data_IF_385704992449
#
_entry.id   IF_385704992449
#
_cell.length_a   1.000
_cell.length_b   1.000
_cell.length_c   1.000
_cell.angle_alpha   90.00
_cell.angle_beta   90.00
_cell.angle_gamma   90.00
#
_symmetry.space_group_name_H-M   'P 1'
#
loop_
_entity.id
_entity.type
_entity.pdbx_description
1 polymer ?
#
# COMPACT_ATOMS: atom_id res chain seq x y z
N UNK A 1 -24.66 3.29 -3.94
CA UNK A 1 -22.94 3.66 -3.53
C UNK A 1 -22.10 2.89 -2.26
N UNK A 2 -21.48 2.43 -2.72
CA UNK A 2 -20.47 1.55 -1.55
C UNK A 2 -19.20 1.93 -1.32
N UNK A 3 -18.89 1.77 -0.42
CA UNK A 3 -17.12 2.56 0.01
C UNK A 3 -16.44 1.65 0.35
N UNK A 4 -15.36 1.88 -0.37
CA UNK A 4 -14.13 1.43 -0.07
C UNK A 4 -12.78 2.10 1.05
N UNK A 5 -12.30 1.16 1.82
CA UNK A 5 -11.36 1.98 2.47
C UNK A 5 -9.99 1.14 2.12
N UNK A 6 -8.88 1.43 1.69
CA UNK A 6 -7.27 1.09 1.47
C UNK A 6 -7.05 1.46 2.59
N UNK A 7 -6.37 0.46 3.83
CA UNK A 7 -5.72 0.55 4.86
C UNK A 7 -4.28 0.13 4.32
N UNK A 8 -3.11 0.94 4.28
CA UNK A 8 -1.61 0.81 4.39
C UNK A 8 -1.50 -0.13 5.97
N UNK A 9 -0.50 -1.05 5.45
CA UNK A 9 -0.70 -1.93 6.81
C UNK A 9 0.30 -0.86 7.51
N UNK A 10 0.56 -1.35 9.21
CA UNK A 10 1.40 -0.57 9.85
C UNK A 10 3.13 -0.61 9.88
N UNK A 11 3.83 0.30 10.49
CA UNK A 11 5.21 -0.10 10.06
C UNK A 11 5.69 -1.41 10.59
N UNK A 12 6.58 -2.16 9.51
CA UNK A 12 7.07 -3.51 9.68
C UNK A 12 8.52 -3.39 10.11
N UNK A 13 8.87 -4.31 10.56
CA UNK A 13 9.98 -4.79 11.54
C UNK A 13 11.15 -4.47 10.30
N UNK A 14 11.87 -3.64 10.02
CA UNK A 14 12.77 -2.69 9.42
C UNK A 14 14.18 -3.64 9.59
N UNK A 15 14.89 -4.32 9.07
CA UNK A 15 16.37 -4.98 9.71
C UNK A 15 16.67 -5.99 10.66
N UNK A 16 15.05 -6.57 10.93
CA UNK A 16 14.94 -8.06 11.91
C UNK A 16 15.09 -9.21 11.26
N UNK A 17 15.53 -10.45 11.43
CA UNK A 17 15.11 -11.94 10.40
C UNK A 17 13.99 -11.88 10.10
N UNK A 18 12.44 -11.60 10.85
CA UNK A 18 11.81 -11.80 10.20
C UNK A 18 10.81 -10.09 9.80
N UNK A 19 11.36 -10.28 8.13
CA UNK A 19 11.15 -8.45 7.68
C UNK A 19 9.23 -8.36 7.97
N UNK A 20 9.03 -9.42 7.55
CA UNK A 20 7.34 -9.41 6.82
C UNK A 20 6.27 -9.31 8.01
N UNK A 21 6.70 -8.79 9.54
CA UNK A 21 5.87 -8.91 10.72
C UNK A 21 5.86 -7.19 10.94
N UNK A 22 5.27 -6.94 11.64
CA UNK A 22 4.91 -5.39 12.37
C UNK A 22 6.19 -5.33 13.19
N UNK A 23 6.01 -4.22 13.06
CA UNK A 23 7.25 -3.39 14.43
C UNK A 23 5.94 -2.97 15.92
N UNK A 24 6.71 -3.03 17.01
CA UNK A 24 5.70 -2.52 18.67
C UNK A 24 5.11 -1.35 18.06
N UNK A 25 5.93 -0.56 17.24
CA UNK A 25 5.34 0.88 16.95
C UNK A 25 4.03 0.67 15.80
N UNK A 26 3.95 -0.34 14.47
CA UNK A 26 3.49 -0.94 13.61
C UNK A 26 1.86 -1.68 14.18
N UNK A 27 2.33 -2.09 14.96
CA UNK A 27 0.87 -2.83 15.66
C UNK A 27 0.60 -1.87 16.46
N UNK A 28 0.91 -0.66 17.26
CA UNK A 28 0.01 0.28 17.80
C UNK A 28 -0.60 1.50 17.05
N UNK A 29 0.19 1.26 16.08
CA UNK A 29 -0.81 1.83 14.49
C UNK A 29 -1.75 1.28 14.62
N UNK A 30 -1.76 0.05 13.90
CA UNK A 30 -3.05 -0.72 13.73
C UNK A 30 -3.95 -0.84 14.78
N UNK A 31 -3.95 -0.95 16.31
CA UNK A 31 -4.55 -0.62 17.35
C UNK A 31 -5.55 0.71 17.41
N UNK A 32 -4.91 1.51 17.05
CA UNK A 32 -4.93 3.37 16.87
C UNK A 32 -6.17 3.04 15.59
N UNK A 33 -5.97 2.58 14.54
CA UNK A 33 -6.77 2.46 13.33
C UNK A 33 -8.19 1.81 14.05
N UNK A 34 -8.28 0.73 14.44
CA UNK A 34 -9.36 0.13 14.92
C UNK A 34 -10.23 1.06 15.96
N UNK A 35 -9.64 1.76 17.19
CA UNK A 35 -9.75 2.53 17.50
C UNK A 35 -10.53 3.77 17.26
N UNK A 36 -9.61 4.05 15.84
CA UNK A 36 -10.75 5.62 15.02
C UNK A 36 -11.83 4.82 14.25
N UNK A 37 -11.97 3.75 13.89
CA UNK A 37 -12.73 3.23 13.05
C UNK A 37 -14.21 3.46 14.10
N UNK A 38 -13.78 2.37 15.09
CA UNK A 38 -14.87 2.82 16.08
C UNK A 38 -15.64 3.73 16.47
N UNK A 39 -14.42 4.90 16.89
CA UNK A 39 -14.78 6.52 17.48
C UNK A 39 -16.11 6.68 16.44
N UNK A 40 -15.11 6.68 14.95
CA UNK A 40 -15.99 7.26 13.93
C UNK A 40 -17.17 6.74 13.41
N UNK A 41 -17.68 5.37 14.27
CA UNK A 41 -18.50 4.68 13.50
C UNK A 41 -18.44 4.20 12.44
N UNK A 42 -17.23 3.97 11.92
CA UNK A 42 -16.58 2.92 10.41
C UNK A 42 -17.26 1.45 10.72
N UNK A 43 -18.08 0.93 10.40
CA UNK A 43 -18.18 -0.77 10.57
C UNK A 43 -18.01 -1.32 9.33
N UNK A 44 -16.88 -2.31 9.49
CA UNK A 44 -16.90 -2.40 8.26
C UNK A 44 -17.85 -3.94 8.15
N UNK A 45 -18.44 -3.94 6.83
CA UNK A 45 -19.02 -5.29 6.15
C UNK A 45 -18.44 -6.66 6.52
N UNK A 46 -17.26 -6.26 5.46
CA UNK A 46 -15.91 -7.47 4.77
C UNK A 46 -14.85 -6.54 5.23
N UNK A 47 -14.04 -7.38 4.98
CA UNK A 47 -12.48 -6.96 5.13
C UNK A 47 -11.49 -8.01 4.42
N UNK A 48 -10.92 -7.38 3.56
CA UNK A 48 -9.86 -8.25 2.90
C UNK A 48 -8.39 -7.25 3.10
N UNK A 49 -7.49 -8.71 2.65
CA UNK A 49 -6.42 -8.37 2.63
C UNK A 49 -5.08 -9.30 2.16
N UNK A 50 -3.71 -8.78 1.28
CA UNK A 50 -3.12 -9.26 1.02
C UNK A 50 -2.42 -11.07 1.92
N UNK A 51 -1.46 -11.64 1.69
CA UNK A 51 -1.51 -12.41 2.37
C UNK A 51 -0.44 -12.29 3.50
N UNK A 52 1.00 -11.12 2.83
CA UNK A 52 1.91 -11.14 3.48
C UNK A 52 1.39 -10.48 5.04
N UNK A 53 2.44 -11.15 6.29
CA UNK A 53 2.00 -11.39 7.89
C UNK A 53 1.18 -9.83 8.19
N UNK A 54 2.48 -8.39 8.07
CA UNK A 54 2.18 -7.34 8.46
C UNK A 54 1.02 -6.86 7.74
N UNK A 55 0.11 -7.51 6.66
CA UNK A 55 -0.92 -6.65 6.32
C UNK A 55 -1.95 -7.91 7.10
N UNK A 56 -1.91 -8.90 7.03
CA UNK A 56 -2.89 -9.69 7.89
C UNK A 56 -2.54 -9.19 9.60
N UNK A 57 -1.78 -9.38 10.15
CA UNK A 57 -2.03 -8.24 11.31
C UNK A 57 -2.15 -7.12 11.73
N UNK A 58 -1.73 -6.22 10.93
CA UNK A 58 -2.55 -4.88 10.61
C UNK A 58 -3.94 -5.12 10.44
N UNK A 59 -4.86 -5.76 9.68
CA UNK A 59 -5.68 -6.62 9.67
C UNK A 59 -6.64 -6.81 10.97
N UNK A 60 -6.18 -7.79 11.61
CA UNK A 60 -6.85 -8.68 12.78
C UNK A 60 -6.90 -7.25 14.07
N UNK A 61 -5.70 -6.92 13.91
CA UNK A 61 -5.72 -5.45 15.13
C UNK A 61 -6.78 -4.61 14.71
N UNK A 62 -6.94 -3.91 13.56
CA UNK A 62 -8.20 -2.96 13.36
C UNK A 62 -9.37 -4.16 13.37
N UNK A 63 -9.52 -4.69 12.98
CA UNK A 63 -11.01 -5.90 13.12
C UNK A 63 -11.13 -5.81 14.58
N UNK A 64 -10.17 -6.08 15.71
CA UNK A 64 -10.79 -6.04 17.10
C UNK A 64 -11.47 -5.18 17.72
N UNK A 65 -11.60 -4.06 16.96
CA UNK A 65 -12.65 -3.02 18.03
C UNK A 65 -13.43 -2.55 17.01
N UNK A 66 -13.84 -3.57 16.13
CA UNK A 66 -15.15 -3.58 15.34
C UNK A 66 -16.54 -4.39 15.89
N UNK A 67 -17.93 -4.16 16.33
CA UNK A 67 -18.85 -4.72 16.75
C UNK A 67 -19.12 -6.01 16.09
N UNK A 68 -19.16 -6.97 16.55
CA UNK A 68 -19.36 -8.23 15.94
C UNK A 68 -18.33 -9.03 14.97
N UNK A 69 -18.55 -9.97 14.52
CA UNK A 69 -17.72 -10.60 13.39
C UNK A 69 -17.58 -10.20 12.63
N UNK A 70 -16.44 -9.27 11.31
CA UNK A 70 -16.20 -9.02 10.18
C UNK A 70 -15.86 -10.43 9.21
N UNK A 71 -16.45 -10.52 8.05
CA UNK A 71 -15.82 -11.48 7.42
C UNK A 71 -14.36 -11.22 6.95
N UNK A 72 -13.21 -11.99 7.10
CA UNK A 72 -11.79 -11.52 6.40
C UNK A 72 -11.79 -12.30 5.49
N UNK A 73 -11.41 -11.95 4.20
CA UNK A 73 -10.64 -12.67 3.22
C UNK A 73 -9.13 -12.18 2.94
N UNK A 74 -8.45 -13.24 2.45
CA UNK A 74 -6.69 -12.81 1.92
C UNK A 74 -7.12 -13.64 0.64
N UNK A 75 -6.51 -12.45 -0.36
CA UNK A 75 -6.06 -12.34 -1.45
C UNK A 75 -4.82 -12.07 -1.85
N UNK A 76 -3.42 -12.89 -2.47
CA UNK A 76 -2.28 -12.50 -2.74
C UNK A 76 -2.47 -11.18 -3.20
N UNK A 77 -3.28 -11.19 -4.41
CA UNK A 77 -3.69 -10.20 -5.64
C UNK A 77 -3.30 -8.73 -4.74
N UNK A 78 -3.50 -8.67 -3.75
CA UNK A 78 -3.33 -7.24 -2.83
C UNK A 78 -1.67 -7.27 -1.79
N UNK A 79 -0.89 -8.13 -2.39
CA UNK A 79 0.44 -8.16 -1.70
C UNK A 79 1.05 -6.72 -2.65
N UNK A 80 2.38 -6.18 -1.97
CA UNK A 80 2.90 -5.55 -2.23
C UNK A 80 3.78 -5.70 -3.22
N UNK A 81 3.81 -4.53 -4.01
CA UNK A 81 5.50 -4.62 -5.30
C UNK A 81 6.37 -5.51 -4.51
N UNK A 82 7.07 -6.14 -5.63
CA UNK A 82 8.52 -7.25 -5.09
C UNK A 82 9.54 -6.18 -5.25
N UNK A 83 10.15 -5.55 -4.17
CA UNK A 83 10.77 -4.05 -4.51
C UNK A 83 12.30 -4.89 -4.84
N UNK A 84 12.69 -5.89 -4.03
CA UNK A 84 13.54 -6.17 -3.54
C UNK A 84 13.85 -7.19 -5.09
N UNK A 85 13.08 -7.72 -5.84
CA UNK A 85 13.37 -8.76 -6.95
C UNK A 85 13.71 -7.57 -8.34
N UNK A 86 12.74 -6.19 -7.96
CA UNK A 86 12.93 -5.04 -8.67
C UNK A 86 14.32 -4.32 -8.99
N UNK A 87 14.88 -3.92 -8.12
CA UNK A 87 15.80 -3.16 -7.48
C UNK A 87 16.98 -4.09 -8.01
N UNK A 88 16.99 -5.48 -7.40
CA UNK A 88 18.60 -6.45 -7.59
C UNK A 88 18.71 -6.59 -9.75
N UNK A 89 16.99 -6.78 -10.22
CA UNK A 89 17.10 -6.79 -11.68
C UNK A 89 17.11 -5.73 -12.46
N UNK A 90 16.77 -4.71 -12.06
CA UNK A 90 16.42 -3.24 -12.77
C UNK A 90 17.50 -1.91 -12.38
N UNK A 91 18.45 -2.31 -11.40
CA UNK A 91 19.20 -1.27 -11.00
C UNK A 91 20.30 -0.93 -11.85
N UNK A 92 21.17 -2.04 -12.82
CA UNK A 92 22.10 -2.20 -13.14
C UNK A 92 21.34 -1.83 -15.16
N UNK A 93 20.07 -2.05 -15.15
CA UNK A 93 19.43 -1.46 -16.65
C UNK A 93 19.27 -0.32 -16.41
N UNK A 94 18.75 0.36 -15.37
CA UNK A 94 18.63 1.94 -15.44
C UNK A 94 19.94 2.51 -15.30
N UNK A 95 20.91 1.95 -14.30
CA UNK A 95 22.10 2.39 -14.23
C UNK A 95 22.72 2.79 -15.43
N UNK A 96 22.83 1.87 -16.41
CA UNK A 96 23.82 1.55 -18.11
C UNK A 96 22.82 2.95 -18.74
N UNK A 97 21.66 3.01 -18.19
CA UNK A 97 20.84 4.02 -19.48
C UNK A 97 20.69 5.43 -18.81
N UNK A 98 21.27 5.55 -17.49
CA UNK A 98 21.38 7.02 -16.80
C UNK A 98 22.11 7.13 -16.09
N UNK A 99 23.03 8.49 -16.52
CA UNK A 99 24.44 8.28 -15.84
C UNK A 99 24.63 8.70 -14.50
N UNK A 100 23.48 9.67 -14.16
CA UNK A 100 22.98 10.37 -12.99
C UNK A 100 23.04 9.40 -11.94
N UNK A 101 21.69 8.22 -12.59
CA UNK A 101 22.08 6.90 -11.71
C UNK A 101 22.84 6.38 -11.40
N UNK A 102 23.70 5.87 -12.45
CA UNK A 102 25.03 5.23 -12.30
C UNK A 102 25.82 5.91 -11.16
N UNK A 103 25.70 7.43 -11.04
CA UNK A 103 26.96 7.93 -10.32
C UNK A 103 26.33 7.56 -8.81
N UNK A 104 25.27 7.67 -8.70
CA UNK A 104 24.51 7.35 -7.57
C UNK A 104 24.65 6.09 -6.77
N UNK A 105 24.47 5.03 -7.94
CA UNK A 105 25.31 3.74 -7.64
C UNK A 105 26.70 3.45 -7.19
N UNK A 106 27.56 4.17 -7.75
CA UNK A 106 28.92 4.01 -7.93
C UNK A 106 29.60 4.61 -6.34
N UNK A 107 28.66 5.33 -6.18
CA UNK A 107 29.17 6.25 -4.43
C UNK A 107 28.48 5.04 -3.42
N UNK A 108 27.88 4.22 -3.91
CA UNK A 108 27.52 3.03 -3.13
C UNK A 108 25.92 3.74 -2.13
N UNK A 109 25.34 4.40 -2.29
CA UNK A 109 23.89 4.66 -2.19
C UNK A 109 24.00 5.39 -0.25
N UNK A 110 25.21 5.80 -0.14
CA UNK A 110 25.22 6.58 1.19
C UNK A 110 24.21 7.56 2.34
N UNK A 111 23.60 7.68 1.48
CA UNK A 111 22.21 8.11 1.99
C UNK A 111 20.63 7.82 1.73
N UNK A 112 19.52 7.93 2.22
CA UNK A 112 18.73 7.65 1.90
C UNK A 112 17.96 8.40 0.91
N UNK A 113 18.14 9.49 0.50
CA UNK A 113 17.67 9.93 -0.56
C UNK A 113 18.59 10.03 -1.46
N UNK A 114 19.65 9.26 -1.81
CA UNK A 114 20.70 8.28 -2.64
C UNK A 114 19.68 7.21 -3.14
N UNK A 115 19.14 6.55 -2.22
CA UNK A 115 18.26 5.24 -2.44
C UNK A 115 17.10 5.56 -3.11
N UNK A 116 16.65 7.23 -2.59
CA UNK A 116 14.73 7.32 -2.98
C UNK A 116 15.44 7.28 -4.44
N UNK A 117 16.32 8.39 -5.30
CA UNK A 117 16.38 8.67 -6.52
C UNK A 117 16.47 7.43 -7.48
N UNK A 118 17.53 6.17 -7.32
CA UNK A 118 17.79 4.66 -7.55
C UNK A 118 15.91 4.26 -7.55
N UNK A 119 14.88 4.13 -6.49
CA UNK A 119 14.24 3.21 -6.17
C UNK A 119 12.87 3.77 -6.95
N UNK A 120 13.09 5.48 -7.23
CA UNK A 120 12.23 5.94 -7.95
C UNK A 120 12.34 5.73 -9.36
N UNK A 121 13.69 5.54 -9.99
CA UNK A 121 13.91 5.52 -11.30
C UNK A 121 13.73 3.73 -11.85
N UNK A 122 13.82 2.94 -10.88
CA UNK A 122 13.72 1.26 -10.88
C UNK A 122 12.21 1.45 -11.30
N UNK A 123 11.64 1.82 -10.30
CA UNK A 123 9.85 1.77 -10.40
C UNK A 123 9.52 2.32 -11.78
N UNK A 124 9.69 3.38 -11.93
CA UNK A 124 9.39 4.39 -13.36
C UNK A 124 10.04 3.24 -14.65
N UNK A 125 10.93 3.24 -14.57
CA UNK A 125 11.12 1.87 -15.50
C UNK A 125 10.47 0.57 -15.13
N UNK A 126 10.18 -0.15 -14.51
CA UNK A 126 9.54 -1.50 -14.25
C UNK A 126 7.93 -1.00 -14.88
N UNK A 127 7.21 0.49 -14.30
CA UNK A 127 5.98 0.45 -14.80
C UNK A 127 5.65 1.09 -16.56
N UNK A 128 7.12 1.28 -17.26
CA UNK A 128 7.33 1.74 -18.39
C UNK A 128 6.71 0.89 -19.71
N UNK A 129 6.22 0.88 -20.90
CA UNK A 129 5.99 -0.09 -21.89
C UNK A 129 7.39 -0.78 -22.38
N UNK A 130 8.71 0.32 -21.72
CA UNK A 130 10.13 -0.38 -22.24
C UNK A 130 10.90 -1.39 -21.06
N UNK A 131 9.68 -1.74 -20.59
CA UNK A 131 10.83 -2.78 -19.04
C UNK A 131 10.24 -4.00 -19.98
N UNK A 132 11.31 -5.03 -20.39
CA UNK A 132 11.20 -6.47 -20.63
C UNK A 132 12.00 -7.39 -19.87
N UNK A 133 11.60 -7.14 -18.66
CA UNK A 133 12.54 -7.72 -18.08
C UNK A 133 11.89 -9.53 -17.09
N UNK A 134 12.07 -10.44 -17.74
CA UNK A 134 11.32 -11.55 -17.49
C UNK A 134 12.06 -12.54 -16.49
N UNK A 135 12.45 -11.60 -15.68
CA UNK A 135 12.74 -12.67 -14.18
C UNK A 135 12.05 -12.00 -13.17
N UNK A 136 11.01 -10.91 -13.19
CA UNK A 136 10.12 -10.31 -12.55
C UNK A 136 9.15 -10.29 -13.07
N UNK A 137 8.29 -10.05 -12.01
CA UNK A 137 6.37 -9.86 -12.25
C UNK A 137 6.72 -8.52 -13.48
N UNK A 138 6.11 -8.61 -14.70
CA UNK A 138 5.74 -7.37 -15.32
C UNK A 138 4.95 -6.38 -14.62
N UNK A 139 4.70 -5.12 -14.73
CA UNK A 139 3.80 -4.11 -14.68
C UNK A 139 2.39 -4.55 -15.06
N UNK A 140 2.41 -5.03 -16.76
CA UNK A 140 0.90 -5.14 -16.60
C UNK A 140 0.16 -6.73 -15.81
N UNK A 141 1.05 -7.53 -15.37
CA UNK A 141 0.63 -8.71 -14.99
C UNK A 141 0.41 -8.11 -13.36
N UNK A 142 0.92 -7.10 -12.41
CA UNK A 142 0.52 -6.94 -11.25
C UNK A 142 -0.11 -6.39 -11.64
N UNK A 143 -0.29 -5.25 -12.56
CA UNK A 143 -1.48 -3.68 -12.52
C UNK A 143 -2.89 -4.34 -12.91
N UNK A 144 -2.49 -5.80 -13.25
CA UNK A 144 -3.70 -6.14 -13.99
C UNK A 144 -4.28 -7.16 -12.89
N UNK A 145 -3.50 -7.49 -12.42
CA UNK A 145 -3.84 -8.45 -11.01
C UNK A 145 -4.86 -7.98 -9.93
N UNK A 146 -3.82 -6.55 -9.71
CA UNK A 146 -4.39 -5.90 -8.71
C UNK A 146 -5.91 -5.21 -8.77
N UNK A 147 -6.36 -4.96 -10.41
CA UNK A 147 -7.68 -4.57 -11.05
C UNK A 147 -8.39 -5.37 -11.05
N UNK A 148 -8.20 -6.56 -11.64
CA UNK A 148 -8.90 -7.84 -10.76
C UNK A 148 -9.97 -7.98 -9.92
N UNK A 149 -8.36 -8.16 -8.59
CA UNK A 149 -8.85 -8.65 -7.38
C UNK A 149 -9.83 -7.38 -6.78
N UNK A 150 -9.70 -5.99 -7.43
CA UNK A 150 -10.87 -4.85 -6.92
C UNK A 150 -12.21 -5.15 -6.98
N UNK A 151 -12.28 -5.52 -8.99
CA UNK A 151 -13.75 -5.80 -9.08
C UNK A 151 -14.33 -6.92 -8.90
N UNK A 152 -13.45 -8.39 -8.50
CA UNK A 152 -13.78 -9.35 -7.53
C UNK A 152 -14.74 -8.55 -6.57
N UNK A 153 -13.94 -7.70 -5.93
CA UNK A 153 -14.24 -6.86 -4.05
C UNK A 153 -15.51 -6.27 -4.72
N UNK A 154 -15.43 -5.86 -5.62
CA UNK A 154 -16.78 -5.07 -5.80
C UNK A 154 -17.84 -5.88 -5.99
N UNK A 155 -17.77 -7.38 -7.09
CA UNK A 155 -18.85 -7.75 -7.39
C UNK A 155 -19.22 -8.82 -6.29
N UNK A 156 -18.39 -9.32 -5.57
CA UNK A 156 -18.83 -9.79 -4.65
C UNK A 156 -19.51 -8.96 -3.36
N UNK A 157 -19.16 -8.10 -3.08
CA UNK A 157 -19.73 -7.02 -1.85
C UNK A 157 -21.22 -6.19 -2.04
N UNK A 158 -21.26 -5.58 -3.65
CA UNK A 158 -22.42 -4.95 -3.98
C UNK A 158 -22.86 -3.81 -4.28
N UNK A 159 -23.75 -3.01 -3.84
CA UNK A 159 -23.92 -1.58 -3.56
C UNK A 159 -24.47 -1.54 -1.77
N UNK A 160 -23.97 -0.45 -1.47
CA UNK A 160 -24.29 -0.45 -0.13
C UNK A 160 -23.58 -0.46 0.94
N UNK A 161 -22.06 -1.18 0.41
CA UNK A 161 -21.54 -2.12 1.64
C UNK A 161 -20.70 -0.91 1.96
N UNK A 162 -19.92 -1.16 2.96
CA UNK A 162 -18.43 -0.46 3.50
C UNK A 162 -17.64 -1.54 3.69
N UNK A 163 -16.26 -1.81 3.00
CA UNK A 163 -15.18 -2.99 3.21
C UNK A 163 -14.17 -2.19 3.10
N UNK A 164 -13.03 -3.03 3.82
CA UNK A 164 -11.89 -2.72 4.27
C UNK A 164 -11.19 -3.47 3.18
N UNK A 165 -9.84 -3.02 2.62
CA UNK A 165 -8.46 -3.42 1.99
C UNK A 165 -7.63 -3.46 2.82
N UNK A 166 -6.68 -4.40 3.29
CA UNK A 166 -5.47 -3.73 4.23
C UNK A 166 -4.66 -4.63 3.28
N UNK A 167 -3.79 -3.49 2.95
CA UNK A 167 -2.61 -4.26 2.13
C UNK A 167 -1.27 -2.78 2.19
N UNK A 168 -0.88 -2.38 1.09
CA UNK A 168 0.80 -1.67 1.22
C UNK A 168 0.53 -0.83 0.26
N UNK A 169 2.13 0.22 0.02
CA UNK A 169 1.76 1.65 -0.29
C UNK A 169 1.86 1.64 -1.75
N UNK A 170 2.95 0.10 -2.63
CA UNK A 170 2.76 0.29 -3.86
C UNK A 170 1.06 -0.20 -4.45
N UNK A 171 0.67 -0.95 -4.17
CA UNK A 171 -0.44 -2.06 -4.20
C UNK A 171 -1.64 -0.34 -4.38
N UNK A 172 -1.78 0.37 -3.03
CA UNK A 172 -2.79 1.57 -2.83
C UNK A 172 -2.49 2.51 -3.92
N UNK A 173 -0.91 2.67 -4.14
CA UNK A 173 -0.71 3.52 -5.43
C UNK A 173 -1.02 3.07 -6.66
N UNK A 174 -1.15 1.95 -7.24
CA UNK A 174 -1.35 1.38 -8.28
C UNK A 174 -2.71 1.45 -8.40
N UNK A 175 -3.68 1.01 -7.78
CA UNK A 175 -5.54 1.09 -7.20
C UNK A 175 -5.76 2.54 -7.75
N UNK A 176 -5.20 3.74 -6.48
CA UNK A 176 -5.55 5.29 -7.35
C UNK A 176 -4.80 5.49 -8.79
N UNK A 177 -4.33 4.98 -9.03
CA UNK A 177 -3.32 5.21 -10.43
C UNK A 177 -4.51 4.72 -11.34
N UNK A 178 -4.92 3.90 -11.19
CA UNK A 178 -6.25 2.80 -12.09
C UNK A 178 -7.21 3.80 -12.11
N UNK A 179 -7.69 4.04 -10.57
CA UNK A 179 -9.16 5.28 -10.72
C UNK A 179 -8.88 5.97 -11.39
N UNK A 180 -7.83 7.26 -11.42
CA UNK A 180 -7.68 8.10 -11.90
C UNK A 180 -7.53 8.29 -13.85
N UNK A 181 -7.37 6.96 -13.98
CA UNK A 181 -6.72 6.82 -15.06
C UNK A 181 -5.51 7.24 -15.80
N UNK A 182 -4.43 7.31 -14.68
CA UNK A 182 -3.09 7.44 -14.82
C UNK A 182 -2.45 6.01 -15.21
N UNK A 183 -1.11 6.16 -16.61
CA UNK A 183 -0.07 5.56 -16.43
C UNK A 183 0.74 5.32 -15.45
N UNK A 184 1.18 3.68 -15.78
CA UNK A 184 2.01 2.73 -14.39
C UNK A 184 3.31 3.98 -14.00
N UNK A 185 3.40 5.00 -14.60
CA UNK A 185 4.41 6.29 -15.29
C UNK A 185 4.08 7.12 -13.44
N UNK A 186 3.25 7.36 -13.62
CA UNK A 186 2.79 7.87 -12.63
C UNK A 186 2.47 7.15 -11.11
N UNK A 187 2.34 6.11 -11.26
CA UNK A 187 1.62 5.47 -9.56
C UNK A 187 3.17 5.72 -8.68
N UNK A 188 4.16 5.82 -8.82
CA UNK A 188 5.41 6.16 -8.26
C UNK A 188 5.23 7.83 -7.02
N UNK A 189 4.30 8.66 -8.14
CA UNK A 189 4.10 9.79 -7.14
C UNK A 189 3.06 9.79 -5.89
N UNK A 190 2.38 8.68 -6.29
CA UNK A 190 1.49 8.00 -4.80
C UNK A 190 2.03 7.07 -4.41
N UNK A 191 3.28 6.53 -4.47
CA UNK A 191 3.86 5.34 -3.68
C UNK A 191 4.61 6.04 -3.11
N UNK A 192 5.18 7.19 -3.45
CA UNK A 192 6.01 7.91 -2.40
C UNK A 192 5.94 8.49 -1.27
N UNK A 193 4.59 9.25 -1.25
CA UNK A 193 4.37 9.90 0.02
C UNK A 193 3.62 8.97 0.47
N UNK A 194 2.87 7.67 0.73
CA UNK A 194 2.47 7.18 1.85
C UNK A 194 2.96 6.51 2.80
N UNK A 195 1.77 7.05 3.87
CA UNK A 195 2.43 7.28 5.35
C UNK A 195 1.82 5.77 5.79
N UNK A 196 2.59 4.71 6.87
CA UNK A 196 2.15 3.71 7.07
C UNK A 196 0.67 3.68 7.60
N UNK A 197 -0.19 2.79 8.19
CA UNK A 197 -1.59 2.93 8.64
C UNK A 197 -2.67 4.14 8.19
N UNK A 198 -1.67 4.22 6.55
CA UNK A 198 -2.62 5.64 6.21
C UNK A 198 -3.85 5.08 5.48
N UNK A 199 -4.83 5.81 5.80
CA UNK A 199 -6.27 5.18 4.80
C UNK A 199 -6.47 6.08 3.55
N UNK A 200 -6.85 5.57 2.60
CA UNK A 200 -7.75 6.36 0.93
C UNK A 200 -8.86 5.76 1.09
N UNK A 201 -9.82 6.67 1.01
CA UNK A 201 -11.40 6.01 0.94
C UNK A 201 -11.57 6.04 -0.92
N UNK A 202 -12.61 5.07 -1.17
CA UNK A 202 -12.74 5.02 -2.79
C UNK A 202 -14.31 4.99 -2.60
N UNK A 203 -15.22 5.51 -3.61
CA UNK A 203 -16.41 5.30 -3.70
C UNK A 203 -16.73 4.45 -4.63
N UNK A 204 -17.60 3.72 -5.29
CA UNK A 204 -18.14 2.44 -5.76
C UNK A 204 -19.41 2.44 -5.87
N UNK A 205 -19.74 2.56 -7.57
CA UNK A 205 -21.24 1.85 -7.99
C UNK A 205 -21.33 1.21 -9.48
N UNK A 206 -21.75 0.14 -9.49
CA UNK A 206 -21.43 -0.88 -10.83
C UNK A 206 -19.45 -1.17 -10.91
N UNK A 207 -19.22 -0.24 -11.47
CA UNK A 207 -17.77 -0.12 -12.23
C UNK A 207 -17.21 1.24 -12.28
N UNK A 208 -17.98 1.65 -11.99
CA UNK A 208 -17.53 3.25 -11.73
C UNK A 208 -16.64 3.26 -10.09
N UNK A 209 -15.63 3.80 -10.45
CA UNK A 209 -14.77 4.16 -9.18
C UNK A 209 -14.60 5.33 -8.75
N UNK A 210 -14.57 6.19 -7.70
CA UNK A 210 -13.70 7.74 -7.31
C UNK A 210 -12.83 7.72 -6.48
N UNK A 211 -11.96 8.48 -6.39
CA UNK A 211 -11.39 8.68 -5.30
C UNK A 211 -11.69 10.01 -4.30
N UNK A 212 -12.23 9.49 -2.88
CA UNK A 212 -12.50 10.45 -2.19
C UNK A 212 -11.29 11.39 -1.51
N UNK A 213 -10.35 10.63 -0.79
CA UNK A 213 -9.20 11.18 -0.09
C UNK A 213 -7.95 10.39 0.12
N UNK A 214 -7.11 10.41 -0.17
CA UNK A 214 -5.67 9.46 -0.60
C UNK A 214 -5.29 9.69 0.99
N UNK A 215 -4.32 8.84 1.49
CA UNK A 215 -3.33 8.93 2.28
C UNK A 215 -3.78 9.72 3.62
N UNK A 216 -4.89 9.64 4.21
CA UNK A 216 -5.22 10.39 5.63
C UNK A 216 -4.51 9.66 6.43
N UNK A 217 -4.05 10.32 7.62
CA UNK A 217 -3.03 9.86 8.69
C UNK A 217 -3.33 10.81 10.26
N UNK A 218 -4.21 11.86 9.71
CA UNK A 218 -4.58 12.68 10.63
C UNK A 218 -4.60 12.50 12.36
N UNK A 219 -6.08 11.18 12.15
CA UNK A 219 -6.40 10.22 13.37
C UNK A 219 -4.50 10.02 14.26
N UNK A 220 -3.73 9.24 13.38
CA UNK A 220 -2.54 9.06 14.02
C UNK A 220 -2.15 9.91 14.55
N UNK A 221 -1.72 11.28 13.93
CA UNK A 221 -1.33 12.52 14.67
C UNK A 221 -2.04 12.84 16.07
N UNK A 222 -3.42 13.30 15.38
CA UNK A 222 -3.91 13.39 16.58
C UNK A 222 -4.47 12.76 18.05
N UNK A 223 -4.57 11.46 17.71
CA UNK A 223 -4.80 10.26 18.86
C UNK A 223 -3.23 9.65 19.20
N UNK A 224 -2.17 10.24 18.56
CA UNK A 224 -0.76 9.98 18.87
C UNK A 224 -0.56 11.61 20.08
N UNK A 225 -0.48 12.30 19.65
CA UNK A 225 -0.65 13.86 20.48
C UNK A 225 -1.13 13.55 21.52
N UNK A 226 -2.39 13.32 21.87
CA UNK A 226 -3.57 13.06 23.32
C UNK A 226 -2.83 12.11 23.60
N UNK A 227 -1.86 10.96 23.58
CA UNK A 227 -1.22 10.01 24.47
C UNK A 227 -0.08 10.33 24.45
N UNK A 228 0.27 10.93 24.38
CA UNK A 228 2.35 11.28 24.00
C UNK A 228 3.13 10.48 23.86
N UNK A 229 2.16 9.69 22.43
CA UNK A 229 3.01 9.21 21.04
C UNK A 229 3.48 9.13 19.98
N UNK A 230 4.84 8.94 19.38
CA UNK A 230 4.71 9.60 18.12
C UNK A 230 4.67 8.45 17.37
N UNK A 231 3.04 8.40 16.34
CA UNK A 231 2.32 7.57 15.71
C UNK A 231 2.66 7.56 14.48
N UNK A 232 3.12 9.03 13.75
CA UNK A 232 2.95 8.74 12.69
C UNK A 232 4.42 8.61 11.53
N UNK A 233 4.40 7.41 11.14
CA UNK A 233 5.71 6.53 10.66
C UNK A 233 5.22 7.25 9.29
N UNK A 234 6.77 6.78 8.18
CA UNK A 234 7.35 7.26 6.93
C UNK A 234 7.53 5.90 6.76
N UNK A 235 7.66 4.95 5.73
CA UNK A 235 8.19 3.86 4.93
C UNK A 235 7.96 2.32 6.43
#
# INVERSE_FOLDING_TARGET
>A
MATLYLFRHGQASFGADDYDKLSTLGSRQAEVLGHYLRDQGIQLDAAYSGALLRQRETTALALASQSGDVPHHIDARFDEVRNDEQIRYLVPVVAKANPSIQALVDKGLKSSKDYQKVIEAVFTHWTSPACDEPRIQSWADYSGSVAAALRDVMAAEGAGKTVGIFTSGGTIATIVSQVLGLSGEHAYKFYEPIFNCSVTQLFYSGDKVSLSYFNDRSFLQVLGTQQGEQLVTYR
#
